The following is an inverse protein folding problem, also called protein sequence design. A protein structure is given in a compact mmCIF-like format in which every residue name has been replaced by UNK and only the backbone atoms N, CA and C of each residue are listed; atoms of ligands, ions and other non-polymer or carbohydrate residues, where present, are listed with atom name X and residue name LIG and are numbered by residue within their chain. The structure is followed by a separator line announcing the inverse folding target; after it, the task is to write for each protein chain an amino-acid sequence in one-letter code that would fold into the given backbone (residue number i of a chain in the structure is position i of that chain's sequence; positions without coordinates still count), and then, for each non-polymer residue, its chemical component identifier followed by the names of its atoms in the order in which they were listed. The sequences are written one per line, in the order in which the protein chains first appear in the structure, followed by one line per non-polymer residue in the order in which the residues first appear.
data_IF_941561093689
#
_entry.id   IF_941561093689
#
_cell.length_a   1.000
_cell.length_b   1.000
_cell.length_c   1.000
_cell.angle_alpha   90.00
_cell.angle_beta   90.00
_cell.angle_gamma   90.00
#
_symmetry.space_group_name_H-M   'P 1'
#
loop_
_entity.id
_entity.type
_entity.pdbx_description
1 polymer ?
#
# COMPACT_ATOMS: atom_id res chain seq x y z
N UNK A 1 -8.76 -20.72 10.67
CA UNK A 1 -7.58 -21.70 10.52
C UNK A 1 -7.48 -23.03 9.95
N UNK A 2 -8.65 -23.90 11.01
CA UNK A 2 -8.99 -25.20 10.27
C UNK A 2 -9.26 -25.84 9.15
N UNK A 3 -10.49 -24.64 8.28
CA UNK A 3 -11.25 -24.91 7.27
C UNK A 3 -9.79 -24.46 6.17
N UNK A 4 -8.88 -23.48 6.44
CA UNK A 4 -7.70 -23.71 5.17
C UNK A 4 -7.02 -25.30 5.45
N UNK A 5 -6.72 -25.35 6.42
CA UNK A 5 -6.26 -26.71 6.77
C UNK A 5 -6.77 -27.39 5.80
N UNK A 6 -8.06 -28.04 6.21
CA UNK A 6 -8.68 -28.72 5.65
C UNK A 6 -8.87 -28.56 3.86
N UNK A 7 -8.71 -27.28 3.13
CA UNK A 7 -9.11 -27.14 2.26
C UNK A 7 -7.64 -27.61 1.63
N UNK A 8 -7.03 -27.31 2.07
CA UNK A 8 -5.32 -27.23 1.19
C UNK A 8 -4.79 -28.88 1.28
N UNK A 9 -5.65 -29.77 2.78
CA UNK A 9 -4.87 -30.91 2.85
C UNK A 9 -5.98 -31.88 2.37
N UNK A 10 -7.06 -31.85 2.00
CA UNK A 10 -8.24 -32.86 1.18
C UNK A 10 -7.63 -33.04 -0.08
N UNK A 11 -7.96 -34.28 -0.29
CA UNK A 11 -7.92 -34.82 -1.74
C UNK A 11 -9.19 -35.18 -2.50
N UNK A 12 -10.21 -34.71 -2.00
CA UNK A 12 -11.36 -34.86 -2.36
C UNK A 12 -11.87 -33.18 -2.96
N UNK A 13 -12.35 -33.18 -4.33
CA UNK A 13 -12.38 -32.26 -5.47
C UNK A 13 -13.71 -31.68 -4.59
N UNK A 14 -14.77 -32.16 -4.58
CA UNK A 14 -16.07 -32.32 -4.03
C UNK A 14 -16.05 -31.44 -2.72
N UNK A 15 -15.02 -31.55 -1.71
CA UNK A 15 -15.12 -31.48 -0.61
C UNK A 15 -14.02 -30.03 -0.87
N UNK A 16 -13.17 -30.07 -1.64
CA UNK A 16 -12.22 -28.53 -1.79
C UNK A 16 -13.11 -27.47 -2.76
N UNK A 17 -13.70 -28.00 -3.04
CA UNK A 17 -15.05 -26.68 -3.83
C UNK A 17 -15.89 -26.08 -2.93
N UNK A 18 -16.00 -27.39 -2.09
CA UNK A 18 -16.93 -26.64 -0.57
C UNK A 18 -16.53 -25.85 0.04
N UNK A 19 -15.27 -25.98 0.52
CA UNK A 19 -14.39 -25.16 1.24
C UNK A 19 -13.87 -24.15 0.79
N UNK A 20 -13.35 -24.17 -0.50
CA UNK A 20 -13.16 -22.75 -1.28
C UNK A 20 -14.55 -21.88 -1.43
N UNK A 21 -15.52 -22.47 -1.57
CA UNK A 21 -16.27 -21.07 -1.88
C UNK A 21 -16.94 -20.60 0.01
N UNK A 22 -16.83 -21.47 0.95
CA UNK A 22 -16.69 -20.64 2.31
C UNK A 22 -15.73 -20.04 2.55
N UNK A 23 -14.68 -20.14 2.09
CA UNK A 23 -13.61 -19.17 2.76
C UNK A 23 -13.62 -17.92 1.83
N UNK A 24 -14.29 -18.15 0.89
CA UNK A 24 -14.47 -17.12 -0.29
C UNK A 24 -15.36 -16.16 0.28
N UNK A 25 -16.52 -17.18 0.65
CA UNK A 25 -17.68 -16.21 1.43
C UNK A 25 -17.35 -15.35 2.74
N UNK A 26 -16.24 -15.73 3.53
CA UNK A 26 -15.69 -15.35 4.88
C UNK A 26 -14.86 -14.41 4.25
N UNK A 27 -13.94 -14.17 2.94
CA UNK A 27 -13.64 -13.62 2.83
C UNK A 27 -14.01 -12.04 1.85
N UNK A 28 -15.02 -12.26 1.33
CA UNK A 28 -15.51 -11.28 0.88
C UNK A 28 -16.73 -10.59 2.05
N UNK A 29 -16.63 -11.36 3.44
CA UNK A 29 -17.26 -10.09 4.74
C UNK A 29 -16.33 -9.95 5.23
N UNK A 30 -15.34 -10.32 5.37
CA UNK A 30 -13.91 -9.86 5.63
C UNK A 30 -13.30 -8.71 4.59
N UNK A 31 -13.63 -8.37 3.58
CA UNK A 31 -13.43 -7.33 2.64
C UNK A 31 -14.69 -6.00 2.70
N UNK A 32 -15.91 -6.76 3.16
CA UNK A 32 -17.05 -5.65 3.48
C UNK A 32 -16.46 -5.03 4.65
N UNK A 33 -16.49 -6.02 6.14
CA UNK A 33 -16.50 -5.26 7.31
C UNK A 33 -15.00 -3.88 7.24
N UNK A 34 -13.97 -4.31 6.81
CA UNK A 34 -12.65 -3.51 6.32
C UNK A 34 -12.67 -2.61 5.61
N UNK A 35 -13.83 -2.50 4.23
CA UNK A 35 -14.00 -1.17 3.92
C UNK A 35 -15.24 -0.61 4.76
N UNK A 36 -15.87 -1.14 5.39
CA UNK A 36 -16.85 0.00 6.36
C UNK A 36 -16.19 0.51 7.26
N UNK A 37 -15.03 -0.19 8.41
CA UNK A 37 -13.75 0.49 9.05
C UNK A 37 -13.27 1.93 8.26
N UNK A 38 -12.52 1.21 7.12
CA UNK A 38 -11.92 2.22 6.17
C UNK A 38 -12.76 3.39 6.06
N UNK A 39 -14.30 3.48 5.97
CA UNK A 39 -15.26 4.76 5.51
C UNK A 39 -15.26 5.44 7.24
N UNK A 40 -15.21 4.85 8.05
CA UNK A 40 -15.18 5.42 9.26
C UNK A 40 -13.82 6.20 9.65
N UNK A 41 -13.08 5.41 9.57
CA UNK A 41 -11.41 6.15 9.49
C UNK A 41 -11.69 7.16 8.99
N UNK A 42 -11.65 7.40 7.38
CA UNK A 42 -11.96 8.42 6.75
C UNK A 42 -12.69 9.98 7.07
N UNK A 43 -13.98 9.48 7.56
CA UNK A 43 -14.94 10.23 8.44
C UNK A 43 -13.63 11.06 10.01
N UNK A 44 -13.11 10.25 10.79
CA UNK A 44 -12.64 10.62 11.84
C UNK A 44 -11.48 11.63 11.67
N UNK A 45 -10.52 10.66 10.42
CA UNK A 45 -9.68 11.46 9.81
C UNK A 45 -9.45 12.90 9.48
N UNK A 46 -10.70 12.96 8.44
CA UNK A 46 -11.11 14.79 8.51
C UNK A 46 -11.57 15.84 9.20
N UNK A 47 -11.88 15.49 10.30
CA UNK A 47 -12.18 16.50 11.34
C UNK A 47 -10.77 16.53 12.48
N UNK A 48 -9.80 16.12 11.95
CA UNK A 48 -8.39 16.02 13.06
C UNK A 48 -7.26 16.30 12.45
N UNK A 49 -6.80 17.18 13.63
CA UNK A 49 -4.96 17.42 13.05
C UNK A 49 -4.35 16.38 12.55
N UNK A 50 -3.62 16.60 11.57
CA UNK A 50 -2.41 15.83 10.76
C UNK A 50 -1.17 15.90 12.26
N UNK A 51 -1.22 14.39 12.25
CA UNK A 51 0.09 13.81 12.97
C UNK A 51 1.27 13.01 12.14
N UNK A 52 2.52 12.85 12.76
CA UNK A 52 3.08 12.01 12.05
C UNK A 52 2.92 10.47 12.28
N UNK A 53 2.12 9.94 13.77
CA UNK A 53 1.83 8.72 13.81
C UNK A 53 0.30 8.61 14.15
N UNK A 54 -0.44 7.79 13.32
CA UNK A 54 -1.76 8.00 13.48
C UNK A 54 -2.11 6.85 14.56
N UNK A 55 -2.66 7.35 15.49
CA UNK A 55 -3.23 5.74 16.42
C UNK A 55 -4.83 6.36 16.20
N UNK A 56 -5.58 5.13 15.84
CA UNK A 56 -7.14 5.26 15.39
C UNK A 56 -7.78 4.06 16.33
N UNK A 57 -8.63 4.01 16.48
CA UNK A 57 -9.48 2.66 16.86
C UNK A 57 -11.23 2.95 16.90
N UNK A 58 -11.70 1.92 17.69
CA UNK A 58 -13.54 1.89 17.87
C UNK A 58 -13.50 0.72 18.72
N UNK A 59 -14.01 1.04 19.84
CA UNK A 59 -14.06 -1.44 20.48
C UNK A 59 -15.48 -1.64 19.81
N UNK A 60 -15.95 -1.18 18.39
CA UNK A 60 -16.42 -2.15 17.40
C UNK A 60 -15.92 -2.79 16.99
N UNK A 61 -14.73 -2.70 16.77
CA UNK A 61 -13.54 -3.00 15.54
C UNK A 61 -13.21 -4.34 16.23
N UNK A 62 -13.55 -5.49 14.85
CA UNK A 62 -13.44 -6.51 15.02
C UNK A 62 -11.69 -6.79 14.93
N UNK A 63 -10.89 -7.41 16.40
CA UNK A 63 -9.59 -7.35 16.48
C UNK A 63 -8.36 -7.94 15.30
N UNK A 64 -9.64 -9.21 14.63
CA UNK A 64 -9.06 -10.16 14.04
C UNK A 64 -8.89 -9.32 12.33
N UNK A 65 -9.54 -8.29 12.30
CA UNK A 65 -8.90 -7.41 10.65
C UNK A 65 -8.00 -5.88 10.80
N UNK A 66 -8.23 -5.97 12.11
CA UNK A 66 -7.32 -4.46 12.43
C UNK A 66 -5.87 -4.30 11.83
N UNK A 67 -5.21 -5.77 11.58
CA UNK A 67 -3.82 -5.52 10.44
C UNK A 67 -4.12 -4.97 8.93
N UNK A 68 -5.33 -5.29 8.29
CA UNK A 68 -5.64 -4.93 7.07
C UNK A 68 -6.14 -3.90 6.87
N UNK A 69 -6.76 -3.27 8.32
CA UNK A 69 -6.61 -1.86 8.40
C UNK A 69 -5.58 -1.07 8.32
N UNK A 70 -4.71 -0.97 9.34
CA UNK A 70 -3.88 -0.92 9.37
C UNK A 70 -2.57 -0.48 8.23
N UNK A 71 -2.63 -1.74 7.62
CA UNK A 71 -1.90 -1.58 6.19
C UNK A 71 -2.59 -0.77 4.98
N UNK A 72 -3.52 -0.55 4.85
CA UNK A 72 -4.44 0.64 4.14
C UNK A 72 -4.41 1.31 4.56
N UNK A 73 -4.39 2.04 5.62
CA UNK A 73 -3.93 3.51 6.32
C UNK A 73 -2.54 4.14 6.12
N UNK A 74 -1.64 2.83 6.68
CA UNK A 74 -0.31 2.65 6.14
C UNK A 74 0.13 3.31 5.24
N UNK A 75 -0.31 2.77 4.11
CA UNK A 75 -0.51 3.08 2.54
C UNK A 75 -1.15 4.01 1.76
N UNK A 76 -2.50 4.46 2.61
CA UNK A 76 -2.96 5.88 2.47
C UNK A 76 -2.30 7.22 2.88
N UNK A 77 -2.12 6.87 3.93
CA UNK A 77 -1.54 8.03 4.32
C UNK A 77 0.10 8.09 4.33
N UNK A 78 0.84 7.32 3.77
CA UNK A 78 1.78 7.31 4.06
C UNK A 78 2.78 7.20 5.34
N UNK A 79 2.24 6.92 6.42
CA UNK A 79 2.47 7.21 7.61
C UNK A 79 2.45 5.64 8.73
N UNK A 80 3.72 5.53 9.68
CA UNK A 80 2.99 4.64 10.62
C UNK A 80 1.86 4.44 11.25
N UNK A 81 1.17 3.76 11.57
CA UNK A 81 -0.10 3.54 12.13
C UNK A 81 -0.64 2.76 13.24
N UNK A 82 -1.08 2.91 14.16
CA UNK A 82 -2.09 2.02 15.11
C UNK A 82 -3.23 1.73 15.41
N UNK A 83 -3.78 0.33 14.60
CA UNK A 83 -5.03 0.35 15.33
C UNK A 83 -5.59 -0.44 15.86
N UNK A 84 -6.64 -0.20 16.99
CA UNK A 84 -6.92 -0.63 18.13
C UNK A 84 -8.52 -0.99 18.02
N UNK A 85 -8.94 -1.80 18.54
CA UNK A 85 -9.86 -2.70 19.00
C UNK A 85 -10.55 -3.21 19.88
N UNK A 86 -11.88 -3.16 20.31
CA UNK A 86 -11.60 -3.91 22.40
C UNK A 86 -11.63 -5.61 21.57
N UNK A 87 -11.01 -6.05 23.06
CA UNK A 87 -11.50 -7.54 23.18
C UNK A 87 -11.34 -8.06 24.75
N UNK A 88 -12.79 -8.38 24.41
CA UNK A 88 -13.34 -8.85 26.01
C UNK A 88 -13.77 -7.50 26.64
N UNK A 89 -14.06 -7.62 27.95
CA UNK A 89 -14.03 -6.09 28.67
C UNK A 89 -13.41 -5.49 28.66
N UNK A 90 -12.18 -5.72 29.22
CA UNK A 90 -11.53 -4.53 30.05
C UNK A 90 -10.10 -3.88 29.24
N UNK A 91 -9.89 -5.22 27.96
CA UNK A 91 -8.44 -4.81 27.23
C UNK A 91 -9.01 -4.19 25.46
N UNK A 92 -8.12 -3.79 25.72
CA UNK A 92 -7.97 -2.99 23.95
C UNK A 92 -6.76 -3.66 23.30
N UNK A 93 -6.88 -3.96 22.00
CA UNK A 93 -5.97 -5.12 21.45
C UNK A 93 -5.67 -4.13 19.80
N UNK A 94 -4.44 -4.32 19.48
CA UNK A 94 -4.14 -3.53 18.48
C UNK A 94 -3.30 -3.65 17.48
N UNK A 95 -3.23 -3.43 16.11
CA UNK A 95 -2.03 -3.74 14.91
C UNK A 95 -1.69 -2.39 14.98
N UNK A 96 0.01 -2.56 14.54
CA UNK A 96 0.41 -1.53 14.04
C UNK A 96 1.23 -1.93 12.54
N UNK A 97 1.58 -0.80 11.41
CA UNK A 97 1.98 -0.97 10.45
C UNK A 97 2.68 0.29 10.38
N UNK A 98 3.76 0.73 9.82
CA UNK A 98 4.56 1.88 8.68
C UNK A 98 4.68 1.34 7.52
N UNK A 99 4.78 2.83 6.94
CA UNK A 99 5.18 2.72 5.69
C UNK A 99 6.79 3.37 5.55
N UNK A 100 7.48 2.40 6.35
CA UNK A 100 9.30 2.43 6.63
C UNK A 100 10.09 3.79 6.63
N UNK A 101 9.06 4.11 7.35
CA UNK A 101 9.49 5.38 7.61
C UNK A 101 10.07 5.49 9.50
N UNK A 102 9.71 4.04 9.87
CA UNK A 102 10.08 4.24 11.50
C UNK A 102 9.98 2.51 11.80
N UNK A 103 11.19 2.41 12.51
CA UNK A 103 10.46 0.39 13.18
C UNK A 103 9.44 1.26 14.41
N UNK A 104 8.45 0.14 13.81
CA UNK A 104 6.77 0.04 15.21
C UNK A 104 7.56 -0.86 16.08
N UNK A 105 8.48 -1.43 16.29
CA UNK A 105 9.23 -2.60 17.77
C UNK A 105 9.68 -1.07 18.37
N UNK A 106 10.76 -0.08 17.97
CA UNK A 106 11.41 0.77 18.49
C UNK A 106 10.75 2.44 18.84
N UNK A 107 9.21 2.21 18.17
CA UNK A 107 8.38 2.80 18.41
C UNK A 107 7.79 2.55 20.40
N UNK A 108 7.32 1.26 20.03
CA UNK A 108 6.51 0.66 21.04
C UNK A 108 7.43 0.66 22.52
N UNK A 109 8.66 0.09 22.07
CA UNK A 109 10.26 0.47 23.86
C UNK A 109 10.28 1.67 23.60
N UNK A 110 10.37 2.69 22.78
CA UNK A 110 10.44 4.15 23.56
C UNK A 110 9.27 4.69 24.37
N UNK A 111 8.40 4.06 24.36
CA UNK A 111 6.82 4.43 25.35
C UNK A 111 7.01 4.69 26.09
N UNK A 112 6.67 5.66 27.65
CA UNK A 112 6.79 5.14 28.98
C UNK A 112 6.29 3.55 29.54
N UNK A 113 6.86 3.62 30.54
CA UNK A 113 6.07 1.83 31.43
C UNK A 113 4.87 1.94 31.67
N UNK A 114 4.35 0.79 31.16
CA UNK A 114 2.89 0.37 31.42
C UNK A 114 2.35 1.48 30.26
N UNK A 115 2.88 1.64 29.48
CA UNK A 115 1.97 2.56 28.62
C UNK A 115 1.00 1.30 27.63
N UNK A 116 1.42 0.11 27.57
CA UNK A 116 0.95 -0.81 26.83
C UNK A 116 0.92 -2.30 27.85
N UNK A 117 0.31 -2.43 27.48
CA UNK A 117 0.25 -4.23 28.51
C UNK A 117 1.27 -5.26 28.09
N UNK A 118 0.56 -5.16 26.09
CA UNK A 118 1.81 -6.02 26.16
C UNK A 118 2.37 -5.52 24.56
N UNK A 119 3.06 -5.79 23.90
CA UNK A 119 3.57 -5.68 22.05
C UNK A 119 4.46 -6.72 21.61
N UNK A 120 4.81 -6.34 20.51
CA UNK A 120 5.62 -7.42 19.44
C UNK A 120 5.52 -7.23 18.22
N UNK A 121 6.53 -7.42 17.52
CA UNK A 121 7.00 -7.60 16.32
C UNK A 121 7.75 -7.63 15.63
N UNK A 122 7.91 -6.67 14.10
CA UNK A 122 9.34 -6.53 13.56
C UNK A 122 9.07 -5.07 12.97
N UNK A 123 10.09 -4.86 12.22
CA UNK A 123 10.40 -3.62 11.61
C UNK A 123 9.11 -2.94 11.14
N UNK A 124 8.90 -3.80 9.81
CA UNK A 124 7.07 -3.18 9.64
C UNK A 124 5.64 -3.32 9.77
N UNK A 125 6.02 -4.16 11.65
CA UNK A 125 4.56 -4.59 11.69
C UNK A 125 4.62 -5.25 13.09
N UNK A 126 3.67 -5.26 14.03
CA UNK A 126 3.39 -5.49 15.36
C UNK A 126 1.79 -5.35 15.56
N UNK A 127 1.36 -6.26 16.99
CA UNK A 127 0.45 -6.07 17.74
C UNK A 127 1.18 -5.33 18.99
N UNK A 128 0.18 -5.23 19.75
CA UNK A 128 -0.18 -4.37 20.96
C UNK A 128 -0.99 -4.73 21.47
N UNK A 129 -1.67 -5.05 22.81
CA UNK A 129 -2.58 -4.66 24.39
C UNK A 129 -2.60 -3.43 24.56
N UNK A 130 -3.25 -2.77 25.35
CA UNK A 130 -3.42 -1.11 25.87
C UNK A 130 -4.83 -1.32 27.11
N UNK A 131 -4.54 -0.64 27.80
CA UNK A 131 -5.99 -0.14 28.79
C UNK A 131 -6.74 0.60 28.30
N UNK A 132 -7.99 0.63 28.54
CA UNK A 132 -9.09 1.78 28.15
C UNK A 132 -8.68 3.37 28.48
N UNK A 133 -7.45 3.13 29.48
CA UNK A 133 -7.95 4.76 30.02
C UNK A 133 -5.64 5.37 28.84
N UNK A 134 -5.34 4.11 28.96
CA UNK A 134 -4.10 4.42 28.30
C UNK A 134 -4.20 4.83 27.16
N UNK A 135 -5.05 4.00 26.31
CA UNK A 135 -4.91 4.25 24.60
C UNK A 135 -5.22 5.67 24.56
N UNK A 136 -6.30 6.90 24.92
CA UNK A 136 -6.30 7.91 25.08
C UNK A 136 -5.38 8.53 24.89
N UNK A 137 -3.57 8.47 25.55
CA UNK A 137 -2.55 8.75 25.12
C UNK A 137 -1.42 8.12 23.87
N UNK A 138 -1.87 7.02 23.80
CA UNK A 138 -1.10 6.27 22.93
C UNK A 138 -0.84 7.26 21.56
N UNK A 139 -1.65 7.98 21.16
CA UNK A 139 -1.07 8.85 19.62
C UNK A 139 0.00 9.65 20.20
N UNK A 140 -0.35 10.84 21.47
CA UNK A 140 0.76 11.77 21.63
C UNK A 140 1.76 11.21 22.00
N UNK A 141 1.70 9.99 23.09
CA UNK A 141 3.42 9.14 23.34
C UNK A 141 3.85 8.75 22.46
N UNK A 142 3.37 7.99 21.31
CA UNK A 142 4.02 8.08 20.16
C UNK A 142 4.62 8.43 19.06
N UNK A 143 3.71 9.78 19.12
CA UNK A 143 4.30 11.20 18.72
C UNK A 143 5.68 11.66 18.72
N UNK A 144 5.55 12.04 20.27
CA UNK A 144 6.48 12.62 21.06
C UNK A 144 8.08 10.91 20.89
N UNK A 145 7.99 9.59 20.87
CA UNK A 145 8.96 8.91 20.66
C UNK A 145 9.32 9.00 19.33
N UNK A 146 8.58 9.00 18.22
CA UNK A 146 8.89 9.63 17.13
C UNK A 146 9.37 10.58 16.94
N UNK A 147 9.28 11.89 17.36
CA UNK A 147 10.20 12.90 16.91
C UNK A 147 11.26 12.99 17.65
N UNK A 148 11.48 12.14 18.79
CA UNK A 148 12.89 11.86 19.69
C UNK A 148 13.97 11.02 18.59
N UNK A 149 13.10 9.89 18.04
CA UNK A 149 14.03 9.07 17.78
C UNK A 149 14.60 10.18 16.09
N UNK A 150 13.75 10.35 15.40
CA UNK A 150 14.08 11.09 14.44
C UNK A 150 14.94 12.59 14.55
N UNK A 151 14.74 13.25 15.57
CA UNK A 151 16.10 14.34 16.29
C UNK A 151 17.24 13.38 16.40
N UNK A 152 17.11 12.31 17.07
CA UNK A 152 18.45 11.84 17.15
C UNK A 152 19.28 11.08 16.06
N UNK A 153 18.21 10.94 14.83
CA UNK A 153 18.64 10.43 13.30
C UNK A 153 18.98 11.49 12.49
N UNK A 154 18.96 12.82 12.98
CA UNK A 154 19.09 13.79 11.46
C UNK A 154 20.15 14.46 11.87
N UNK A 155 21.20 14.28 13.02
CA UNK A 155 22.34 14.45 13.24
C UNK A 155 23.47 13.88 12.23
N UNK A 156 22.43 12.95 10.86
CA UNK A 156 23.51 12.54 9.92
C UNK A 156 22.64 12.19 8.66
N UNK A 157 21.51 12.34 8.57
CA UNK A 157 20.84 11.86 7.26
C UNK A 157 19.64 12.94 6.95
N UNK A 158 19.87 12.82 5.35
CA UNK A 158 18.68 13.67 4.19
C UNK A 158 17.47 13.25 4.58
N UNK A 159 16.66 13.94 4.04
CA UNK A 159 15.44 14.18 4.40
C UNK A 159 15.15 12.71 3.07
N UNK A 160 13.95 12.01 3.59
CA UNK A 160 13.13 10.69 3.39
C UNK A 160 12.58 11.30 2.20
N UNK A 161 13.14 11.63 1.11
CA UNK A 161 12.45 11.69 -0.12
C UNK A 161 12.67 10.69 -0.72
N UNK A 162 11.46 10.06 -1.33
CA UNK A 162 10.94 9.02 -1.84
C UNK A 162 11.36 8.60 -3.04
N UNK A 163 12.90 8.43 -3.46
CA UNK A 163 14.05 8.15 -3.88
C UNK A 163 13.53 6.63 -4.81
N UNK A 164 13.14 6.64 -5.56
CA UNK A 164 13.48 5.49 -6.58
C UNK A 164 14.65 4.86 -6.52
N UNK A 165 14.84 4.03 -6.62
CA UNK A 165 15.92 3.09 -7.64
C UNK A 165 15.77 2.67 -9.10
N UNK A 166 16.07 3.78 -9.87
CA UNK A 166 16.06 3.55 -11.28
C UNK A 166 16.52 2.77 -12.19
N UNK A 167 16.67 1.85 -12.35
CA UNK A 167 17.21 0.65 -12.62
C UNK A 167 18.26 0.96 -14.16
N UNK A 168 17.11 1.26 -15.17
CA UNK A 168 17.75 2.02 -16.35
C UNK A 168 16.85 3.49 -16.60
N UNK A 169 17.88 4.64 -17.41
CA UNK A 169 17.19 5.32 -18.35
C UNK A 169 16.49 4.73 -19.66
N UNK A 170 15.25 4.50 -20.46
CA UNK A 170 15.46 4.00 -22.04
C UNK A 170 13.88 4.67 -22.61
N UNK A 171 14.16 4.53 -23.92
CA UNK A 171 13.44 5.38 -24.87
C UNK A 171 11.97 4.24 -24.92
N UNK A 172 11.11 5.05 -25.62
CA UNK A 172 9.73 4.45 -25.69
C UNK A 172 9.72 3.47 -26.59
N UNK A 173 10.99 3.78 -27.48
CA UNK A 173 10.99 2.34 -28.63
C UNK A 173 11.77 0.88 -27.59
N UNK A 174 11.89 1.38 -26.79
CA UNK A 174 12.47 0.12 -25.75
C UNK A 174 10.99 -0.87 -25.63
N UNK A 175 10.31 -0.07 -25.26
CA UNK A 175 8.91 -0.55 -24.71
C UNK A 175 8.58 -1.70 -26.14
N UNK A 176 8.90 -2.80 -26.31
CA UNK A 176 8.14 -3.84 -27.22
C UNK A 176 8.33 -5.62 -26.46
N UNK A 177 7.85 -6.10 -27.03
CA UNK A 177 7.34 -7.56 -26.98
C UNK A 177 9.55 -8.38 -26.51
N UNK A 178 10.32 -7.72 -27.21
CA UNK A 178 11.39 -8.84 -26.99
C UNK A 178 12.29 -8.17 -25.97
N UNK A 179 12.28 -6.64 -25.12
CA UNK A 179 12.64 -6.39 -24.08
C UNK A 179 11.73 -6.91 -22.75
N UNK A 180 10.42 -6.85 -23.05
CA UNK A 180 9.74 -7.68 -22.11
C UNK A 180 9.98 -9.10 -21.63
N UNK A 181 10.17 -9.98 -22.78
CA UNK A 181 10.58 -11.65 -22.12
C UNK A 181 12.18 -10.93 -21.61
N UNK A 182 12.96 -10.52 -21.82
CA UNK A 182 14.05 -10.40 -21.34
C UNK A 182 14.08 -10.20 -19.71
N UNK A 183 12.90 -8.75 -19.17
CA UNK A 183 12.65 -8.62 -18.11
C UNK A 183 11.80 -9.75 -17.38
N UNK A 184 11.00 -10.25 -17.63
CA UNK A 184 10.39 -11.56 -17.37
C UNK A 184 11.20 -12.89 -16.81
N UNK A 185 12.39 -13.03 -17.51
CA UNK A 185 13.41 -13.66 -16.88
C UNK A 185 13.83 -13.48 -15.68
N UNK A 186 13.60 -12.39 -15.27
CA UNK A 186 13.82 -12.02 -13.64
C UNK A 186 12.96 -11.96 -12.77
N UNK A 187 12.06 -12.67 -13.05
CA UNK A 187 10.86 -13.01 -12.40
C UNK A 187 11.62 -14.37 -11.23
N UNK A 188 10.89 -14.35 -9.78
CA UNK A 188 9.30 -14.16 -9.49
C UNK A 188 9.34 -12.55 -9.03
N UNK A 189 8.58 -11.70 -9.09
CA UNK A 189 8.70 -10.28 -8.73
C UNK A 189 7.94 -9.90 -7.18
N UNK A 190 8.45 -9.41 -6.70
CA UNK A 190 7.93 -9.50 -4.80
C UNK A 190 8.80 -8.73 -4.35
N UNK A 191 8.54 -8.28 -2.83
CA UNK A 191 8.67 -7.59 -1.92
C UNK A 191 10.21 -7.66 -1.67
N UNK A 192 11.00 -8.80 -2.20
CA UNK A 192 12.60 -8.94 -2.37
C UNK A 192 13.29 -8.57 -3.76
N UNK A 193 12.35 -8.31 -4.34
CA UNK A 193 12.70 -8.66 -6.15
C UNK A 193 11.66 -7.69 -6.42
N UNK A 194 11.53 -6.16 -6.79
CA UNK A 194 10.79 -5.44 -7.09
C UNK A 194 10.99 -5.84 -8.54
N UNK A 195 10.08 -5.06 -9.58
CA UNK A 195 10.03 -5.05 -10.87
C UNK A 195 10.47 -3.93 -11.49
N UNK A 196 11.43 -4.25 -12.09
CA UNK A 196 12.58 -3.29 -12.74
C UNK A 196 11.90 -1.60 -13.02
N UNK A 197 12.24 -0.84 -12.63
CA UNK A 197 11.74 0.95 -12.62
C UNK A 197 12.46 1.39 -13.82
N UNK A 198 11.73 1.63 -15.13
CA UNK A 198 12.44 2.78 -16.22
C UNK A 198 12.17 3.87 -15.84
N UNK A 199 13.38 4.97 -16.69
CA UNK A 199 13.04 6.30 -16.62
C UNK A 199 12.85 6.60 -18.04
N UNK A 200 11.65 7.11 -18.29
CA UNK A 200 11.28 7.78 -19.85
C UNK A 200 11.95 9.10 -19.45
N UNK A 201 12.79 9.91 -20.35
CA UNK A 201 12.95 11.35 -19.82
C UNK A 201 12.54 12.29 -21.25
N UNK A 202 11.56 13.16 -20.55
CA UNK A 202 11.28 14.50 -21.59
C UNK A 202 9.95 13.78 -22.67
N UNK A 203 9.03 12.96 -22.47
CA UNK A 203 8.68 12.69 -23.43
C UNK A 203 6.98 13.29 -23.59
N UNK A 204 6.42 12.93 -24.90
CA UNK A 204 5.22 14.10 -25.36
C UNK A 204 4.14 13.42 -24.73
N UNK A 205 3.20 13.80 -24.26
CA UNK A 205 1.62 13.26 -23.72
C UNK A 205 1.12 13.41 -25.17
N UNK A 206 0.89 12.03 -25.64
CA UNK A 206 -0.45 12.29 -27.16
C UNK A 206 -1.85 11.83 -26.60
N UNK A 207 -1.67 11.57 -25.54
CA UNK A 207 -3.52 11.80 -25.31
C UNK A 207 -3.71 11.20 -23.54
N UNK A 208 -4.56 11.66 -23.61
CA UNK A 208 -4.51 11.70 -21.43
C UNK A 208 -6.09 10.92 -21.31
N UNK A 209 -6.50 10.00 -21.16
CA UNK A 209 -7.67 9.42 -20.52
C UNK A 209 -7.84 8.92 -19.33
N UNK A 210 -9.02 9.38 -18.36
CA UNK A 210 -9.40 8.83 -17.11
C UNK A 210 -10.69 7.77 -17.57
N UNK A 211 -10.61 6.26 -16.69
CA UNK A 211 -11.11 4.77 -16.67
C UNK A 211 -11.87 4.57 -15.73
N UNK A 212 -12.17 3.44 -15.58
CA UNK A 212 -12.76 2.83 -14.34
C UNK A 212 -14.31 3.39 -14.30
N UNK A 213 -15.05 2.56 -13.52
CA UNK A 213 -16.53 2.83 -12.99
C UNK A 213 -16.61 4.57 -13.01
N UNK A 214 -15.69 4.77 -11.70
CA UNK A 214 -15.93 6.10 -11.37
C UNK A 214 -14.73 6.96 -11.59
N UNK A 215 -14.42 6.94 -13.24
CA UNK A 215 -13.23 7.24 -13.24
C UNK A 215 -11.74 8.00 -12.78
N UNK A 216 -11.55 6.53 -11.50
CA UNK A 216 -10.56 6.85 -10.92
C UNK A 216 -9.24 6.28 -11.06
N UNK A 217 -9.14 6.22 -12.18
CA UNK A 217 -7.75 5.44 -12.83
C UNK A 217 -7.47 6.67 -14.01
N UNK A 218 -5.91 6.83 -14.35
CA UNK A 218 -5.25 7.62 -15.61
C UNK A 218 -4.45 6.32 -16.77
N UNK A 219 -5.00 6.99 -17.89
CA UNK A 219 -4.40 6.38 -19.42
C UNK A 219 -3.66 7.38 -19.67
N UNK A 220 -2.11 7.31 -19.90
CA UNK A 220 -1.19 8.20 -21.03
C UNK A 220 -0.91 7.43 -21.92
N UNK A 221 -1.01 7.76 -23.35
CA UNK A 221 -0.75 7.66 -24.53
C UNK A 221 0.28 8.74 -25.17
N UNK A 222 1.02 7.74 -25.15
CA UNK A 222 2.78 8.43 -25.83
C UNK A 222 2.65 7.58 -27.17
N UNK A 223 3.73 8.29 -28.37
CA UNK A 223 4.03 7.98 -29.61
C UNK A 223 5.44 7.90 -29.73
N UNK A 224 6.17 6.41 -29.93
CA UNK A 224 7.75 6.47 -30.33
C UNK A 224 8.29 7.12 -31.17
N UNK A 225 9.10 6.67 -31.83
CA UNK A 225 9.96 7.16 -32.86
C UNK A 225 9.39 6.83 -33.87
N UNK A 226 8.67 5.77 -34.46
CA UNK A 226 8.02 4.98 -35.24
C UNK A 226 6.23 5.23 -35.53
N UNK A 227 6.24 6.26 -34.48
CA UNK A 227 4.27 6.58 -34.48
C UNK A 227 4.03 5.37 -33.80
N UNK A 228 4.56 4.45 -33.08
CA UNK A 228 3.83 3.24 -32.49
C UNK A 228 2.84 3.62 -31.41
N UNK A 229 1.78 3.25 -30.73
CA UNK A 229 1.00 3.79 -29.62
C UNK A 229 1.69 3.13 -28.42
N UNK A 230 2.41 3.68 -27.63
CA UNK A 230 2.13 3.09 -26.43
C UNK A 230 1.43 3.59 -24.71
N UNK A 231 0.56 2.78 -24.15
CA UNK A 231 0.07 3.34 -23.32
C UNK A 231 0.54 3.11 -21.67
N UNK A 232 0.31 3.56 -21.08
CA UNK A 232 0.99 4.09 -19.75
C UNK A 232 -0.09 4.39 -18.53
N UNK A 233 -0.25 3.26 -17.49
CA UNK A 233 -1.61 3.51 -16.44
C UNK A 233 -1.23 3.41 -15.20
N UNK A 234 -1.74 4.19 -14.83
CA UNK A 234 -2.04 4.63 -13.16
C UNK A 234 -3.47 4.14 -12.64
N UNK A 235 -3.21 3.25 -11.46
CA UNK A 235 -4.50 2.83 -10.75
C UNK A 235 -4.65 3.96 -9.59
N UNK A 236 -6.18 4.16 -9.32
CA UNK A 236 -6.21 5.43 -8.07
C UNK A 236 -5.63 6.98 -8.01
N UNK A 237 -4.95 6.90 -9.60
CA UNK A 237 -4.86 8.22 -10.17
C UNK A 237 -5.52 8.77 -10.86
N UNK A 238 -5.55 10.48 -11.00
CA UNK A 238 -6.25 10.80 -12.05
C UNK A 238 -5.77 12.33 -12.66
N UNK A 239 -5.80 12.62 -13.57
CA UNK A 239 -4.93 14.26 -14.22
C UNK A 239 -4.13 14.65 -13.13
N UNK A 240 -5.79 15.28 -12.20
CA UNK A 240 -5.48 16.26 -10.47
C UNK A 240 -4.08 15.84 -10.45
N UNK A 241 -4.18 14.51 -10.04
CA UNK A 241 -2.97 14.01 -9.27
C UNK A 241 -1.62 14.35 -9.59
N UNK A 242 -1.19 14.39 -10.93
CA UNK A 242 0.18 14.72 -11.48
C UNK A 242 -0.58 16.08 -12.00
N UNK A 243 -1.01 16.86 -12.48
CA UNK A 243 -1.51 18.29 -12.65
C UNK A 243 -0.82 18.00 -14.26
N UNK A 244 -1.64 17.18 -14.85
CA UNK A 244 -1.39 16.99 -16.15
C UNK A 244 -2.15 17.71 -17.18
N UNK A 245 -1.72 17.73 -18.43
CA UNK A 245 -2.41 18.39 -19.85
C UNK A 245 -2.02 17.55 -20.75
N UNK A 246 -3.20 17.67 -21.74
CA UNK A 246 -2.72 17.24 -23.32
C UNK A 246 -1.54 17.69 -23.87
N UNK A 247 -0.46 17.07 -24.51
CA UNK A 247 0.58 17.69 -25.25
C UNK A 247 1.63 17.45 -23.87
N UNK A 248 1.82 17.97 -22.90
CA UNK A 248 3.03 18.06 -21.73
C UNK A 248 3.97 17.00 -21.92
N UNK A 249 5.02 17.90 -21.71
CA UNK A 249 5.72 16.62 -21.53
C UNK A 249 6.84 16.45 -20.49
N UNK A 250 6.71 15.16 -19.97
CA UNK A 250 7.10 14.60 -18.74
C UNK A 250 8.44 13.60 -18.56
N UNK A 251 9.16 13.63 -17.58
CA UNK A 251 9.54 12.60 -16.87
C UNK A 251 8.93 11.41 -16.49
N UNK A 252 9.13 10.45 -17.01
CA UNK A 252 8.12 9.25 -16.20
C UNK A 252 9.23 8.10 -15.64
N UNK A 253 8.51 7.16 -14.73
CA UNK A 253 9.26 6.31 -13.91
C UNK A 253 7.90 5.09 -13.93
N UNK A 254 8.41 3.75 -14.87
CA UNK A 254 7.56 3.54 -14.95
C UNK A 254 8.03 1.92 -15.31
N UNK A 255 7.28 0.64 -14.90
CA UNK A 255 7.69 -0.69 -15.45
C UNK A 255 6.87 -1.32 -16.04
N UNK A 256 7.45 -2.34 -16.72
CA UNK A 256 6.92 -2.83 -17.93
C UNK A 256 5.79 -3.79 -17.37
N UNK A 257 4.65 -3.79 -18.26
CA UNK A 257 3.18 -4.74 -17.93
C UNK A 257 2.71 -5.18 -18.80
N UNK A 258 2.06 -6.82 -19.01
CA UNK A 258 1.83 -7.70 -20.26
C UNK A 258 0.28 -7.59 -19.27
N UNK A 259 -0.37 -7.00 -19.88
CA UNK A 259 -2.14 -7.08 -19.41
C UNK A 259 -2.76 -8.12 -20.59
N UNK A 260 -3.69 -8.72 -19.54
CA UNK A 260 -4.70 -9.73 -20.53
C UNK A 260 -6.09 -9.49 -20.04
N UNK A 261 -6.58 -8.77 -21.12
CA UNK A 261 -8.06 -8.29 -20.82
C UNK A 261 -8.64 -8.24 -21.82
N UNK A 262 -10.41 -9.19 -21.56
CA UNK A 262 -11.31 -9.05 -23.08
C UNK A 262 -10.59 -10.27 -23.66
N UNK A 263 -9.82 -11.23 -23.58
CA UNK A 263 -9.25 -11.97 -24.48
C UNK A 263 -8.09 -11.78 -25.38
N UNK A 264 -7.65 -10.74 -25.07
CA UNK A 264 -6.35 -9.54 -25.93
C UNK A 264 -5.15 -9.80 -24.49
N UNK A 265 -3.83 -9.54 -25.05
CA UNK A 265 -2.87 -8.87 -24.60
C UNK A 265 -2.23 -7.85 -25.11
N UNK A 266 -2.08 -7.12 -24.31
CA UNK A 266 -1.40 -5.53 -24.53
C UNK A 266 0.02 -5.21 -23.67
N UNK A 267 1.12 -4.77 -24.02
CA UNK A 267 2.12 -5.01 -23.12
C UNK A 267 1.81 -2.95 -23.48
N UNK A 268 2.10 -2.71 -21.76
CA UNK A 268 1.73 -1.02 -21.25
C UNK A 268 3.03 -1.13 -20.66
N UNK A 269 2.68 0.20 -19.86
CA UNK A 269 3.92 0.58 -18.99
C UNK A 269 2.77 0.80 -17.78
N UNK A 270 3.05 0.33 -16.24
CA UNK A 270 2.79 0.65 -15.35
C UNK A 270 3.38 1.95 -14.42
N UNK A 271 2.76 3.01 -14.60
CA UNK A 271 3.14 4.05 -14.09
C UNK A 271 3.43 3.37 -12.15
N UNK A 272 4.88 4.39 -12.00
CA UNK A 272 5.34 4.47 -10.60
C UNK A 272 5.20 5.88 -10.44
N UNK A 273 5.83 6.94 -10.95
CA UNK A 273 5.68 8.46 -10.61
C UNK A 273 5.57 8.93 -11.70
N UNK A 274 5.41 10.52 -11.86
CA UNK A 274 5.85 11.22 -12.74
C UNK A 274 6.75 12.39 -12.13
N UNK A 275 7.70 12.73 -12.73
CA UNK A 275 9.06 13.37 -11.80
C UNK A 275 9.55 14.81 -13.39
#
# INVERSE_FOLDING_TARGET
PMRAFELLSTTDLVQAKTLATHLDKINTERKTIVAHIMKDVKHKMSAREEKEIIVIGNPDWRVGVLGLVASKIAEEYKKPVFVWGQEGSDTIRGSCRTWGSVNVVELMTGLPDNSLLEYGGHVGAGGFAVSHTEVHFLEERLNIVHSNIISNKTEGAEENNNSYMIDASITLDDVNNENYKIIEKMAPFGMGNPKPIFKFENIQIAGLKEFGKEKNHLELVFLDSRRRTIKAIAFFKTRETFKLNDGDRINLLATFEKSFFAGRTELRLRIVDIV
#
